data_IF_436698220321
#
_entry.id   IF_436698220321
#
_cell.length_a   1.000
_cell.length_b   1.000
_cell.length_c   1.000
_cell.angle_alpha   90.00
_cell.angle_beta   90.00
_cell.angle_gamma   90.00
#
_symmetry.space_group_name_H-M   'P 1'
#
loop_
_entity.id
_entity.type
_entity.pdbx_description
1 polymer ?
#
# COMPACT_ATOMS: atom_id res chain seq x y z
N UNK A 1 18.74 -3.44 -8.31
CA UNK A 1 17.48 -4.03 -8.26
C UNK A 1 17.62 -5.32 -8.86
N UNK A 2 17.07 -6.27 -8.75
CA UNK A 2 17.10 -7.73 -8.77
C UNK A 2 16.49 -7.62 -9.66
N UNK A 3 17.07 -9.05 -10.59
CA UNK A 3 16.26 -9.40 -11.29
C UNK A 3 14.73 -10.07 -10.72
N UNK A 4 14.61 -10.82 -9.96
CA UNK A 4 13.62 -11.27 -9.05
C UNK A 4 12.63 -10.10 -8.96
N UNK A 5 12.92 -9.13 -8.14
CA UNK A 5 12.23 -7.50 -8.06
C UNK A 5 11.62 -6.81 -9.11
N UNK A 6 12.41 -6.90 -10.42
CA UNK A 6 11.24 -6.39 -11.49
C UNK A 6 10.48 -7.81 -11.91
N UNK A 7 10.73 -8.92 -11.89
CA UNK A 7 9.46 -9.82 -12.38
C UNK A 7 8.64 -9.92 -11.34
N UNK A 8 8.65 -9.84 -9.96
CA UNK A 8 7.73 -9.73 -9.24
C UNK A 8 6.54 -8.31 -9.22
N UNK A 9 7.40 -7.30 -9.68
CA UNK A 9 6.54 -6.19 -10.22
C UNK A 9 5.76 -6.35 -11.29
N UNK A 10 6.70 -6.91 -11.96
CA UNK A 10 5.42 -7.16 -13.57
C UNK A 10 4.70 -7.84 -13.66
N UNK A 11 4.97 -8.91 -12.38
CA UNK A 11 3.75 -10.04 -12.18
C UNK A 11 2.35 -9.85 -11.67
N UNK A 12 2.88 -8.49 -10.79
CA UNK A 12 2.13 -7.72 -9.58
C UNK A 12 1.09 -6.71 -10.43
N UNK A 13 1.36 -6.24 -11.30
CA UNK A 13 0.80 -5.21 -12.13
C UNK A 13 -0.18 -5.52 -13.16
N UNK A 14 -0.15 -6.67 -13.35
CA UNK A 14 -1.55 -7.71 -14.01
C UNK A 14 -2.95 -7.20 -13.30
N UNK A 15 -3.89 -7.01 -13.82
CA UNK A 15 -4.74 -6.41 -12.95
C UNK A 15 -5.42 -7.16 -12.85
N UNK A 16 -5.80 -8.90 -13.19
CA UNK A 16 -6.26 -10.11 -12.67
C UNK A 16 -5.39 -10.13 -11.42
N UNK A 17 -4.61 -10.54 -11.22
CA UNK A 17 -3.41 -10.58 -10.15
C UNK A 17 -3.86 -9.33 -8.83
N UNK A 18 -3.85 -8.40 -8.99
CA UNK A 18 -3.21 -6.71 -8.35
C UNK A 18 -4.81 -7.33 -7.65
N UNK A 19 -5.83 -7.26 -8.49
CA UNK A 19 -7.25 -7.74 -7.97
C UNK A 19 -7.47 -8.41 -6.79
N UNK A 20 -7.02 -9.43 -7.26
CA UNK A 20 -6.95 -11.15 -6.51
C UNK A 20 -6.66 -10.89 -5.07
N UNK A 21 -5.24 -10.24 -5.35
CA UNK A 21 -4.71 -9.44 -3.76
C UNK A 21 -5.65 -8.65 -2.70
N UNK A 22 -6.30 -8.01 -3.78
CA UNK A 22 -7.35 -7.05 -2.53
C UNK A 22 -8.38 -7.88 -2.41
N UNK A 23 -8.71 -8.73 -3.35
CA UNK A 23 -10.17 -9.61 -2.71
C UNK A 23 -9.53 -10.10 -1.78
N UNK A 24 -8.74 -11.03 -1.85
CA UNK A 24 -8.01 -11.58 -0.51
C UNK A 24 -8.58 -10.92 0.77
N UNK A 25 -7.49 -9.77 0.76
CA UNK A 25 -7.57 -8.97 1.70
C UNK A 25 -8.31 -8.36 2.73
N UNK A 26 -9.50 -7.94 1.63
CA UNK A 26 -10.34 -6.88 2.13
C UNK A 26 -11.66 -7.46 2.05
N UNK A 27 -11.70 -8.37 1.19
CA UNK A 27 -13.14 -8.86 0.56
C UNK A 27 -13.15 -10.76 1.11
N UNK A 28 -12.61 -11.36 1.96
CA UNK A 28 -12.20 -12.37 2.16
C UNK A 28 -12.72 -13.14 0.25
N UNK A 29 -11.83 -13.19 -0.45
CA UNK A 29 -11.40 -13.88 -1.36
C UNK A 29 -12.83 -13.43 -2.30
N UNK A 30 -13.80 -12.45 -2.04
CA UNK A 30 -15.28 -12.51 -2.84
C UNK A 30 -13.99 -11.31 -4.01
N UNK A 31 -14.74 -11.75 -5.42
CA UNK A 31 -14.45 -10.62 -6.62
C UNK A 31 -15.25 -9.10 -6.74
N UNK A 32 -14.89 -8.38 -5.50
CA UNK A 32 -15.73 -7.45 -5.48
C UNK A 32 -14.26 -5.71 -6.37
N UNK A 33 -13.21 -6.37 -5.98
CA UNK A 33 -12.16 -5.41 -7.30
C UNK A 33 -11.92 -6.03 -8.21
N UNK A 34 -12.92 -5.32 -9.63
CA UNK A 34 -12.91 -5.74 -10.54
C UNK A 34 -11.81 -5.51 -11.05
N UNK A 35 -11.06 -6.21 -12.32
CA UNK A 35 -9.56 -6.07 -12.96
C UNK A 35 -10.21 -5.16 -13.52
N UNK A 36 -11.02 -5.18 -14.97
CA UNK A 36 -11.08 -4.23 -15.91
C UNK A 36 -11.65 -2.47 -15.38
N UNK A 37 -12.26 -2.11 -13.93
CA UNK A 37 -12.40 -1.57 -13.61
C UNK A 37 -10.45 -0.46 -12.98
N UNK A 38 -10.12 -1.51 -12.36
CA UNK A 38 -8.47 -0.89 -12.24
C UNK A 38 -7.27 0.28 -13.10
N UNK A 39 -7.07 1.04 -12.65
CA UNK A 39 -6.76 2.26 -13.77
C UNK A 39 -5.06 2.48 -13.02
N UNK A 40 -4.13 2.21 -13.80
CA UNK A 40 -2.59 2.59 -13.15
C UNK A 40 -2.05 3.96 -12.70
N UNK A 41 -1.59 4.52 -11.51
CA UNK A 41 -1.57 5.33 -11.38
C UNK A 41 -0.01 6.03 -11.38
N UNK A 42 0.64 7.13 -11.57
CA UNK A 42 1.81 7.47 -11.10
C UNK A 42 2.03 7.27 -9.46
N UNK A 43 3.13 6.90 -9.47
CA UNK A 43 3.82 6.16 -8.57
C UNK A 43 4.80 6.88 -7.61
N UNK A 44 5.58 7.97 -8.24
CA UNK A 44 6.17 8.80 -8.30
C UNK A 44 6.08 9.31 -7.07
N UNK A 45 6.26 9.56 -5.81
CA UNK A 45 6.45 10.51 -4.57
C UNK A 45 7.52 10.88 -3.96
N UNK A 46 7.35 12.52 -4.02
CA UNK A 46 8.38 12.80 -3.08
C UNK A 46 8.64 12.52 -1.49
N UNK A 47 9.46 12.08 -0.95
CA UNK A 47 9.82 11.57 0.05
C UNK A 47 11.39 12.08 0.71
N UNK A 48 11.13 12.02 1.97
CA UNK A 48 12.66 11.89 2.77
C UNK A 48 13.45 10.95 3.01
N UNK A 49 14.84 10.53 2.41
CA UNK A 49 15.24 9.34 2.20
C UNK A 49 15.05 8.66 3.48
N UNK A 50 15.18 7.60 3.28
CA UNK A 50 15.31 5.87 4.53
C UNK A 50 16.32 5.15 3.94
N UNK A 51 17.39 5.27 5.08
CA UNK A 51 18.15 3.92 4.80
C UNK A 51 20.15 5.01 4.54
N UNK A 52 21.04 4.31 4.88
CA UNK A 52 22.34 4.41 4.43
C UNK A 52 22.48 5.11 3.44
N UNK A 53 22.79 6.44 3.38
CA UNK A 53 23.18 7.55 2.56
C UNK A 53 24.47 7.19 1.69
N UNK A 54 24.71 6.37 1.36
CA UNK A 54 26.09 6.29 0.77
C UNK A 54 26.69 8.31 0.38
N UNK A 55 27.53 8.26 0.60
CA UNK A 55 28.65 9.30 0.27
C UNK A 55 27.60 10.89 0.56
N UNK A 56 28.00 10.86 1.95
CA UNK A 56 27.52 12.16 2.66
C UNK A 56 27.15 13.96 1.89
N UNK A 57 26.09 13.09 1.13
CA UNK A 57 24.92 14.39 0.90
C UNK A 57 24.13 14.90 1.55
N UNK A 58 23.66 15.86 1.58
CA UNK A 58 22.78 16.94 2.17
C UNK A 58 21.35 16.18 1.95
N UNK A 59 20.55 16.39 2.78
CA UNK A 59 18.77 16.20 3.05
C UNK A 59 18.23 16.61 1.75
N UNK A 60 18.74 15.64 0.20
CA UNK A 60 17.51 16.05 -0.98
C UNK A 60 16.72 15.51 -1.16
N UNK A 61 15.56 16.16 -0.83
CA UNK A 61 14.36 15.47 -1.13
C UNK A 61 14.73 14.31 -2.57
N UNK A 62 14.31 12.80 -1.78
CA UNK A 62 14.52 11.88 -2.51
C UNK A 62 13.30 11.48 -3.26
N UNK A 63 13.04 11.21 -4.68
CA UNK A 63 12.44 11.08 -5.63
C UNK A 63 11.83 9.21 -4.76
N UNK A 64 11.06 8.43 -3.97
CA UNK A 64 10.66 7.09 -3.81
C UNK A 64 9.59 6.80 -4.17
N UNK A 65 9.65 5.53 -5.23
CA UNK A 65 8.48 5.06 -6.08
C UNK A 65 8.21 3.89 -4.92
N UNK A 66 6.60 3.75 -4.78
CA UNK A 66 6.16 2.68 -4.24
C UNK A 66 5.78 1.85 -5.79
N UNK A 67 5.73 0.59 -5.05
CA UNK A 67 6.37 -0.35 -6.64
C UNK A 67 4.76 -0.57 -7.39
N UNK A 68 3.59 -0.56 -6.89
CA UNK A 68 2.49 -0.15 -7.92
C UNK A 68 1.16 0.30 -7.36
N UNK A 69 1.04 1.52 -7.90
CA UNK A 69 -0.66 2.12 -7.35
C UNK A 69 -1.39 2.33 -8.72
N UNK A 70 -3.05 2.02 -8.20
CA UNK A 70 -3.83 1.83 -8.76
C UNK A 70 -5.29 2.08 -8.39
N UNK A 71 -5.92 3.09 -9.01
CA UNK A 71 -7.45 3.60 -8.56
C UNK A 71 -8.18 2.35 -9.30
N UNK A 72 -9.19 2.18 -8.17
CA UNK A 72 -10.50 1.21 -8.27
C UNK A 72 -11.73 1.56 -8.16
N UNK A 73 -12.79 1.29 -8.38
CA UNK A 73 -14.03 1.80 -8.23
C UNK A 73 -14.54 0.67 -7.75
N UNK A 74 -15.32 0.70 -6.63
CA UNK A 74 -15.88 -0.35 -5.91
C UNK A 74 -17.40 -0.51 -5.54
N UNK A 75 -18.07 -1.06 -6.17
CA UNK A 75 -19.54 -0.76 -5.47
C UNK A 75 -20.16 -1.99 -4.67
N UNK A 76 -20.25 -1.43 -3.27
CA UNK A 76 -20.90 -2.23 -2.18
C UNK A 76 -22.24 -1.30 -1.95
N UNK A 77 -23.20 -2.05 -1.62
CA UNK A 77 -25.10 -2.36 -1.51
C UNK A 77 -25.23 -1.06 -1.96
N UNK A 78 -24.77 -1.21 -3.57
CA UNK A 78 -25.10 0.25 -4.62
C UNK A 78 -24.92 1.53 -4.40
N UNK A 79 -24.02 1.42 -3.71
CA UNK A 79 -23.19 2.88 -3.58
C UNK A 79 -21.26 2.30 -4.19
N UNK A 80 -20.76 3.30 -4.86
CA UNK A 80 -19.45 3.32 -5.79
C UNK A 80 -18.43 4.10 -4.81
N UNK A 81 -17.74 3.32 -3.90
CA UNK A 81 -16.67 3.84 -3.61
C UNK A 81 -15.46 4.13 -4.69
N UNK A 82 -14.63 5.42 -4.21
CA UNK A 82 -13.47 5.63 -5.11
C UNK A 82 -12.30 5.16 -4.07
N UNK A 83 -11.37 4.41 -4.44
CA UNK A 83 -10.34 3.72 -3.31
C UNK A 83 -9.22 3.98 -4.27
N UNK A 84 -8.01 4.15 -3.44
CA UNK A 84 -6.22 4.08 -3.98
C UNK A 84 -5.87 2.52 -3.15
N UNK A 85 -5.51 2.18 -4.35
CA UNK A 85 -4.88 0.60 -3.78
C UNK A 85 -3.58 0.88 -4.13
N UNK A 86 -2.88 0.33 -3.44
CA UNK A 86 -1.31 0.63 -2.96
C UNK A 86 -0.84 -0.81 -3.20
N UNK A 87 0.50 -1.48 -3.89
CA UNK A 87 1.25 -2.54 -3.43
C UNK A 87 2.69 -2.21 -3.14
N UNK A 88 3.40 -3.24 -1.92
CA UNK A 88 4.93 -3.01 -2.02
C UNK A 88 5.50 -4.38 -2.28
N UNK A 89 6.36 -4.89 -2.58
CA UNK A 89 6.55 -6.07 -3.14
C UNK A 89 8.10 -6.15 -2.11
N UNK A 90 8.14 -6.91 -1.38
CA UNK A 90 9.32 -7.34 -0.62
C UNK A 90 9.85 -8.81 -0.79
N UNK A 91 10.91 -9.15 -1.03
CA UNK A 91 11.84 -10.09 -1.10
C UNK A 91 12.19 -10.31 0.09
N UNK A 92 12.59 -9.21 0.28
CA UNK A 92 13.68 -9.12 2.11
C UNK A 92 12.74 -8.38 3.02
N UNK A 93 12.77 -8.73 4.65
CA UNK A 93 12.06 -7.88 5.46
C UNK A 93 12.83 -6.86 6.04
N UNK A 94 12.06 -5.80 5.53
CA UNK A 94 12.09 -4.34 5.69
C UNK A 94 11.56 -3.43 7.09
N UNK A 95 12.55 -3.98 8.25
CA UNK A 95 11.85 -3.37 10.22
C UNK A 95 10.93 -2.16 9.70
N UNK A 96 11.18 -1.57 9.17
CA UNK A 96 10.90 0.22 9.33
C UNK A 96 9.19 0.05 8.03
N UNK A 97 9.01 -0.96 7.76
CA UNK A 97 7.78 -0.92 6.89
C UNK A 97 6.59 -0.42 7.21
N UNK A 98 6.04 -0.23 8.65
CA UNK A 98 5.11 0.60 8.73
C UNK A 98 5.29 2.14 8.46
N UNK A 99 6.44 2.47 9.07
CA UNK A 99 6.72 3.92 8.70
C UNK A 99 6.77 4.42 6.68
N UNK A 100 7.27 3.53 6.74
CA UNK A 100 7.61 3.59 5.15
C UNK A 100 6.10 3.54 4.04
N UNK A 101 5.01 2.91 4.91
CA UNK A 101 3.69 2.55 4.24
C UNK A 101 3.04 3.93 4.46
N UNK A 102 3.14 4.34 5.92
CA UNK A 102 2.63 5.36 6.32
C UNK A 102 2.94 6.71 5.56
N UNK A 103 4.53 6.79 5.21
CA UNK A 103 4.25 7.66 4.61
C UNK A 103 4.20 7.68 2.86
N UNK A 104 3.99 6.97 2.42
CA UNK A 104 3.24 6.47 1.33
C UNK A 104 1.89 7.29 1.27
N UNK A 105 1.07 6.62 2.20
CA UNK A 105 -0.27 6.74 2.65
C UNK A 105 -0.72 8.29 2.96
N UNK A 106 0.33 8.79 3.68
CA UNK A 106 0.30 10.26 3.94
C UNK A 106 0.65 11.12 2.84
N UNK A 107 1.59 10.76 1.74
CA UNK A 107 2.12 11.81 0.64
C UNK A 107 0.56 11.61 -0.60
N UNK A 108 0.01 10.09 -0.71
CA UNK A 108 -1.13 10.35 -1.54
C UNK A 108 -2.28 11.00 -1.10
N UNK A 109 -2.58 11.26 0.27
CA UNK A 109 -3.60 11.98 0.73
C UNK A 109 -3.12 13.47 0.63
N UNK A 110 -1.85 13.95 0.85
CA UNK A 110 -1.44 15.34 0.61
C UNK A 110 -1.94 15.86 -0.86
N UNK A 111 -1.44 15.01 -1.70
CA UNK A 111 -1.69 15.10 -3.32
C UNK A 111 -3.27 15.10 -3.28
N UNK A 112 -4.39 14.07 -2.86
CA UNK A 112 -5.59 14.27 -3.43
C UNK A 112 -5.48 16.05 -2.77
N UNK A 113 -5.48 16.58 -1.96
CA UNK A 113 -5.37 17.71 -1.10
C UNK A 113 -5.15 18.81 -2.45
N UNK A 114 -4.18 18.51 -2.72
CA UNK A 114 -3.37 19.69 -3.70
C UNK A 114 -4.37 19.29 -4.74
N UNK A 115 -4.17 18.42 -5.08
CA UNK A 115 -5.18 18.03 -6.54
C UNK A 115 -6.57 18.87 -6.32
N UNK A 116 -7.14 18.60 -5.50
CA UNK A 116 -8.43 19.31 -5.23
C UNK A 116 -8.42 21.00 -4.90
N UNK A 117 -7.58 21.34 -4.19
CA UNK A 117 -7.19 22.57 -4.36
C UNK A 117 -6.95 23.54 -5.76
N UNK A 118 -6.25 22.56 -6.25
CA UNK A 118 -5.70 23.65 -7.79
C UNK A 118 -7.01 23.37 -8.91
N UNK A 119 -7.85 22.05 -8.38
CA UNK A 119 -9.11 21.92 -9.41
C UNK A 119 -10.36 23.01 -8.95
N UNK A 120 -10.26 23.62 -8.17
CA UNK A 120 -11.14 24.32 -7.29
C UNK A 120 -10.29 25.96 -7.61
N UNK A 121 -9.07 26.09 -8.11
CA UNK A 121 -8.64 27.21 -8.55
C UNK A 121 -8.77 27.80 -9.99
N UNK A 122 -9.07 26.63 -10.30
CA UNK A 122 -9.36 26.55 -12.19
C UNK A 122 -10.42 26.87 -11.93
N UNK A 123 -11.31 25.96 -11.45
CA UNK A 123 -12.72 26.25 -11.72
C UNK A 123 -13.86 27.10 -11.22
N UNK A 124 -12.95 28.18 -10.38
CA UNK A 124 -13.63 29.33 -9.78
C UNK A 124 -13.56 30.77 -10.64
N UNK A 125 -14.27 29.97 -11.65
CA UNK A 125 -14.67 31.53 -12.55
C UNK A 125 -16.34 31.63 -11.99
N UNK A 126 -16.91 30.85 -11.11
CA UNK A 126 -18.18 30.99 -10.59
C UNK A 126 -18.07 31.68 -9.47
N UNK A 127 -18.96 32.84 -8.86
CA UNK A 127 -19.27 33.51 -8.31
C UNK A 127 -19.42 33.12 -6.86
N UNK A 128 -19.59 32.16 -6.33
CA UNK A 128 -18.73 30.88 -5.12
C UNK A 128 -17.68 32.14 -4.08
N UNK A 129 -18.83 32.87 -3.12
CA UNK A 129 -17.99 33.45 -2.14
C UNK A 129 -17.15 32.56 -1.20
N UNK A 130 -15.85 31.91 -1.22
CA UNK A 130 -15.15 31.47 -0.39
C UNK A 130 -15.40 31.71 1.03
N UNK A 131 -14.95 30.85 2.55
CA UNK A 131 -14.93 31.43 3.52
C UNK A 131 -13.17 31.37 3.71
N UNK A 132 -13.20 32.26 4.81
CA UNK A 132 -11.74 32.32 5.24
C UNK A 132 -10.74 30.75 5.25
N UNK A 133 -11.38 29.91 5.86
CA UNK A 133 -11.26 28.65 5.87
C UNK A 133 -10.71 28.15 4.70
N UNK A 134 -11.65 27.82 3.91
CA UNK A 134 -11.48 27.83 2.18
C UNK A 134 -10.68 27.97 1.66
N UNK A 135 -10.35 28.80 2.10
CA UNK A 135 -9.29 29.99 1.03
C UNK A 135 -8.06 29.54 1.78
N UNK A 136 -7.92 29.33 3.21
CA UNK A 136 -6.74 28.98 3.41
C UNK A 136 -5.75 27.25 3.08
N UNK A 137 -6.86 26.47 3.13
CA UNK A 137 -6.53 25.14 2.74
C UNK A 137 -7.08 25.05 1.23
N UNK A 138 -7.45 25.47 0.94
CA UNK A 138 -8.20 24.99 -0.40
C UNK A 138 -9.13 23.98 -0.93
N UNK A 139 -9.54 23.41 0.20
CA UNK A 139 -10.40 22.61 -0.04
C UNK A 139 -11.66 22.93 1.05
N UNK A 140 -12.71 22.64 0.66
CA UNK A 140 -13.78 22.93 0.94
C UNK A 140 -14.84 21.78 1.81
N UNK A 141 -15.19 22.57 2.84
CA UNK A 141 -16.22 21.63 3.88
C UNK A 141 -16.96 20.66 3.26
N UNK A 142 -17.25 20.28 1.94
CA UNK A 142 -17.38 19.35 1.32
C UNK A 142 -16.98 18.25 0.81
N UNK A 143 -15.60 18.79 0.43
CA UNK A 143 -14.43 17.96 -0.13
C UNK A 143 -14.45 16.42 0.73
N UNK A 144 -13.94 15.59 -0.02
CA UNK A 144 -13.59 13.99 0.58
C UNK A 144 -12.43 13.49 -0.32
N UNK A 145 -12.07 12.94 0.47
CA UNK A 145 -10.56 12.28 0.23
C UNK A 145 -11.30 10.82 0.20
N UNK A 146 -10.61 10.03 -1.01
CA UNK A 146 -10.60 8.75 -1.62
C UNK A 146 -9.66 7.85 -0.33
N UNK A 147 -10.33 6.83 0.07
CA UNK A 147 -9.60 5.97 1.18
C UNK A 147 -8.22 5.79 0.18
N UNK A 148 -7.02 5.38 0.79
CA UNK A 148 -5.65 4.73 0.19
C UNK A 148 -5.59 3.64 1.16
N UNK A 149 -5.06 2.32 0.61
CA UNK A 149 -5.26 0.90 1.01
C UNK A 149 -3.66 0.56 0.81
N UNK A 150 -2.57 0.55 1.15
CA UNK A 150 -1.09 -0.20 1.27
C UNK A 150 -1.20 -1.77 1.45
N UNK A 151 -0.82 -2.76 0.60
CA UNK A 151 -0.61 -3.97 0.82
C UNK A 151 0.66 -4.11 0.56
N UNK A 152 1.11 -5.30 1.43
CA UNK A 152 2.60 -5.32 1.47
C UNK A 152 2.62 -7.04 0.99
N UNK A 153 3.23 -7.69 -0.21
CA UNK A 153 3.15 -8.79 -0.35
C UNK A 153 4.72 -9.26 0.07
N UNK A 154 5.21 -10.10 0.66
CA UNK A 154 6.46 -10.88 0.88
C UNK A 154 6.72 -11.89 0.10
N UNK A 155 7.75 -11.86 -0.97
CA UNK A 155 8.15 -12.79 -1.80
C UNK A 155 9.05 -13.76 -1.19
N UNK A 156 9.57 -13.59 0.06
CA UNK A 156 10.69 -14.35 0.38
C UNK A 156 10.11 -15.83 1.22
N UNK A 157 10.85 -16.67 1.39
CA UNK A 157 10.39 -18.05 1.59
C UNK A 157 10.67 -18.07 3.31
N UNK A 158 11.07 -16.77 3.94
CA UNK A 158 11.00 -16.41 5.25
C UNK A 158 9.26 -15.96 6.27
N UNK A 159 9.19 -16.22 7.17
CA UNK A 159 8.18 -15.63 7.77
C UNK A 159 8.69 -14.48 8.05
N UNK A 160 7.86 -13.54 8.17
CA UNK A 160 8.12 -12.60 7.96
C UNK A 160 7.55 -12.04 9.80
N UNK A 161 9.38 -11.51 9.94
CA UNK A 161 9.46 -11.11 11.82
C UNK A 161 10.07 -9.77 12.06
N UNK A 162 9.17 -8.96 11.27
CA UNK A 162 9.58 -7.56 11.59
C UNK A 162 8.41 -6.68 12.17
N UNK A 163 7.91 -5.64 12.44
CA UNK A 163 7.17 -5.21 12.95
C UNK A 163 5.82 -4.90 11.99
N UNK A 164 4.50 -5.04 12.53
CA UNK A 164 3.65 -5.12 11.90
C UNK A 164 2.63 -3.38 12.06
N UNK A 165 3.17 -2.80 13.21
CA UNK A 165 2.66 -1.58 13.85
C UNK A 165 3.46 -0.46 13.77
N UNK A 166 2.76 0.79 13.62
CA UNK A 166 3.71 1.70 14.25
C UNK A 166 4.11 1.65 15.94
N UNK A 167 3.12 1.17 16.15
CA UNK A 167 3.53 0.95 17.75
C UNK A 167 4.31 -0.14 18.44
N UNK A 168 4.61 -1.16 17.42
CA UNK A 168 5.42 -2.21 18.02
C UNK A 168 6.72 -1.52 18.05
N UNK A 169 6.79 -0.53 16.81
CA UNK A 169 8.38 -0.13 16.54
C UNK A 169 9.06 0.74 18.35
N UNK A 170 7.81 1.20 19.08
CA UNK A 170 8.15 1.95 20.06
C UNK A 170 8.52 1.45 21.33
N UNK A 171 9.90 2.02 21.72
CA UNK A 171 10.19 1.32 23.32
C UNK A 171 9.68 1.89 23.80
N UNK A 172 8.39 2.01 23.99
CA UNK A 172 7.56 2.79 25.09
C UNK A 172 6.45 1.78 25.29
N UNK A 173 6.24 1.15 26.26
CA UNK A 173 4.99 0.89 26.68
C UNK A 173 3.74 1.48 27.79
N UNK A 174 4.43 2.59 27.91
CA UNK A 174 3.51 3.62 29.01
C UNK A 174 1.83 3.88 28.47
N UNK A 175 0.96 3.23 28.62
CA UNK A 175 -0.08 3.28 27.90
C UNK A 175 -0.93 4.37 28.07
N UNK A 176 -1.02 5.08 28.61
CA UNK A 176 -1.17 6.70 28.91
C UNK A 176 -0.93 7.48 27.51
N UNK A 177 0.82 7.37 27.42
CA UNK A 177 1.20 8.18 26.44
C UNK A 177 0.81 7.34 24.61
N UNK A 178 0.44 5.83 24.70
CA UNK A 178 0.24 5.27 23.84
C UNK A 178 -0.75 5.80 23.17
N UNK A 179 -1.69 5.99 24.05
CA UNK A 179 -3.06 6.55 23.82
C UNK A 179 -3.23 7.36 22.85
N UNK A 180 -1.72 8.85 22.82
CA UNK A 180 -2.19 9.98 22.33
C UNK A 180 -1.55 9.67 20.79
N UNK A 181 -0.50 8.36 20.66
CA UNK A 181 -0.16 8.24 19.53
C UNK A 181 -0.67 7.49 18.56
N UNK A 182 -1.34 7.85 17.53
CA UNK A 182 -1.64 7.21 16.32
C UNK A 182 -0.97 6.11 15.87
N UNK A 183 -1.93 5.12 16.03
CA UNK A 183 -0.99 3.56 15.06
C UNK A 183 -0.99 3.57 13.89
N UNK A 184 0.02 3.11 13.36
CA UNK A 184 -0.16 3.00 11.76
C UNK A 184 -0.31 1.04 11.38
N UNK A 185 -1.10 0.31 10.77
CA UNK A 185 -0.78 -0.93 10.74
C UNK A 185 -0.39 -1.20 9.34
N UNK A 186 0.45 -2.30 9.17
CA UNK A 186 -0.02 -2.58 7.56
C UNK A 186 -0.38 -3.90 7.40
N UNK A 187 -0.57 -3.94 6.17
CA UNK A 187 -1.67 -5.45 5.63
C UNK A 187 -0.67 -5.79 4.98
N UNK A 188 -0.41 -7.30 5.71
CA UNK A 188 0.63 -8.20 5.00
C UNK A 188 0.45 -9.27 4.41
N UNK A 189 -0.07 -9.87 3.35
CA UNK A 189 0.23 -10.82 2.77
C UNK A 189 2.01 -12.08 2.83
N UNK A 190 2.10 -12.47 3.99
CA UNK A 190 3.11 -13.32 4.33
C UNK A 190 2.68 -15.24 3.92
N UNK A 191 3.36 -15.59 2.86
CA UNK A 191 2.98 -16.84 2.24
C UNK A 191 3.30 -18.16 3.49
N UNK A 192 3.96 -17.78 4.01
CA UNK A 192 4.57 -18.77 5.59
C UNK A 192 3.33 -18.94 6.45
N UNK A 193 2.80 -17.97 6.67
CA UNK A 193 1.72 -17.63 7.58
C UNK A 193 -0.19 -18.52 7.19
N UNK A 194 -0.36 -18.68 6.03
CA UNK A 194 -1.59 -18.94 5.56
C UNK A 194 -1.73 -19.92 5.43
N UNK A 195 -2.95 -19.87 5.72
CA UNK A 195 -3.86 -21.43 5.39
C UNK A 195 -4.19 -22.55 4.57
N UNK A 196 -4.60 -23.55 4.66
CA UNK A 196 -4.91 -23.93 3.09
C UNK A 196 -6.52 -23.34 2.40
N UNK A 197 -6.93 -22.76 4.21
CA UNK A 197 -7.87 -22.04 3.64
C UNK A 197 -7.95 -20.96 2.86
N UNK A 198 -7.17 -19.98 3.60
CA UNK A 198 -6.57 -18.45 2.37
C UNK A 198 -5.90 -18.84 1.70
N UNK A 199 -5.45 -20.22 0.89
CA UNK A 199 -4.49 -19.54 -0.17
C UNK A 199 -6.20 -20.62 -0.96
N UNK A 200 -7.00 -21.34 -0.28
CA UNK A 200 -8.18 -21.11 -1.56
C UNK A 200 -9.06 -20.24 -1.80
N UNK A 201 -8.66 -18.77 -1.38
CA UNK A 201 -9.51 -17.48 -1.46
C UNK A 201 -8.94 -16.64 -2.92
N UNK A 202 -8.01 -17.13 -2.93
CA UNK A 202 -7.11 -16.61 -4.52
C UNK A 202 -7.94 -17.49 -5.66
N UNK A 203 -7.96 -16.45 -6.29
CA UNK A 203 -8.65 -16.92 -7.54
C UNK A 203 -7.64 -17.12 -8.87
N UNK A 204 -6.95 -16.72 -8.89
CA UNK A 204 -5.81 -16.44 -10.03
C UNK A 204 -4.53 -16.93 -9.96
N UNK A 205 -3.40 -17.02 -10.65
CA UNK A 205 -2.20 -17.84 -10.85
C UNK A 205 -1.19 -17.38 -9.21
N UNK A 206 -1.95 -16.11 -8.32
CA UNK A 206 -1.30 -16.05 -7.00
C UNK A 206 -1.30 -16.82 -6.28
N UNK A 207 -2.33 -17.57 -6.31
CA UNK A 207 -2.06 -18.74 -5.70
C UNK A 207 -1.29 -19.75 -5.75
N UNK A 208 -1.02 -19.93 -6.98
CA UNK A 208 0.18 -20.86 -7.34
C UNK A 208 1.54 -20.50 -6.87
N UNK A 209 1.82 -19.01 -7.11
CA UNK A 209 3.23 -18.38 -6.72
C UNK A 209 2.98 -18.73 -5.38
N UNK A 210 2.23 -18.49 -4.64
CA UNK A 210 1.83 -18.05 -2.51
C UNK A 210 2.33 -19.26 -2.36
N UNK A 211 1.47 -20.33 -3.07
CA UNK A 211 1.73 -21.89 -2.32
C UNK A 211 3.63 -22.26 -2.84
N UNK A 212 3.71 -21.65 -3.74
CA UNK A 212 5.31 -22.44 -4.48
C UNK A 212 6.04 -21.53 -3.34
N UNK A 213 5.97 -20.53 -2.56
CA UNK A 213 6.80 -19.57 -2.09
C UNK A 213 6.78 -20.35 -0.44
N UNK A 214 5.15 -20.74 -0.07
CA UNK A 214 5.21 -21.12 1.29
C UNK A 214 5.84 -22.48 0.87
N UNK A 215 5.90 -23.31 0.16
CA UNK A 215 6.36 -24.88 0.33
C UNK A 215 8.18 -24.76 -0.06
N UNK A 216 8.87 -24.03 -0.51
CA UNK A 216 9.56 -23.68 -1.20
C UNK A 216 10.82 -24.36 -0.08
N UNK A 217 10.93 -24.01 1.07
CA UNK A 217 11.87 -24.08 1.72
C UNK A 217 11.93 -26.00 2.38
N UNK A 218 10.54 -26.41 2.00
CA UNK A 218 10.42 -27.62 2.61
C UNK A 218 11.21 -28.65 1.51
N UNK A 219 11.20 -28.37 0.30
CA UNK A 219 12.00 -28.69 -0.88
C UNK A 219 13.54 -28.50 -0.82
N UNK A 220 14.31 -27.47 -0.10
CA UNK A 220 15.36 -27.37 -0.18
C UNK A 220 15.88 -28.47 1.10
N UNK A 221 15.15 -28.94 1.79
CA UNK A 221 15.39 -29.47 2.81
C UNK A 221 15.33 -31.11 2.74
N UNK A 222 14.83 -31.37 1.77
CA UNK A 222 14.65 -32.60 1.03
C UNK A 222 15.98 -32.73 -0.07
N UNK A 223 16.71 -31.85 -0.44
CA UNK A 223 17.97 -32.06 -1.28
C UNK A 223 19.36 -31.60 -0.81
N UNK A 224 18.95 -31.24 0.46
CA UNK A 224 20.61 -31.64 1.46
C UNK A 224 20.02 -33.14 2.89
N UNK A 225 19.24 -33.41 2.68
CA UNK A 225 19.17 -34.92 3.28
C UNK A 225 19.43 -36.02 2.04
#
# INVERSE_FOLDING_TARGET
>A
MGKVDTATKAYMRKNNIFADAFNYLIYDGKPVVNPEQLRELDTTEIALPFGPQENGQSNDLVQKYRDILKSAVVMQEDEAAYILLGIENQTDIHYAMPVRNMIYDALQYGKQVADTAANHRKSDKSFRKRTSEEYLSGFYKEDVLKPVVTLVIHFGADEWDAPLSLHEMMGTQNEKLMHYVQDYQIHLIDPAKLTEEDLKKFTSSLREVIEYIKYSKDKENYRES
#
